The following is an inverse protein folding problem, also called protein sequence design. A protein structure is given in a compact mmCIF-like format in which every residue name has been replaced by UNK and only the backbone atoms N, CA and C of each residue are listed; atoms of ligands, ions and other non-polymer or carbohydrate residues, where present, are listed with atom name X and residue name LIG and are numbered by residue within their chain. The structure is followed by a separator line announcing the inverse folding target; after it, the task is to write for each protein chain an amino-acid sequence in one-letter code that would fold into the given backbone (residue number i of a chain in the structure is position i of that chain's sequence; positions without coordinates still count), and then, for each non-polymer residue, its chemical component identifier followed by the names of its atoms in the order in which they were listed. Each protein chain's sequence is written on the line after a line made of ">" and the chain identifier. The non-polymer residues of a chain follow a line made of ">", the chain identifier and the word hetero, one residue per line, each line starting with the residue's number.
data_IF_591674625186
#
_entry.id   IF_591674625186
#
_cell.length_a   1.000
_cell.length_b   1.000
_cell.length_c   1.000
_cell.angle_alpha   90.00
_cell.angle_beta   90.00
_cell.angle_gamma   90.00
#
_symmetry.space_group_name_H-M   'P 1'
#
loop_
_entity.id
_entity.type
_entity.pdbx_description
1 polymer ?
#
# COMPACT_ATOMS: atom_id res chain seq x y z
N UNK A 1 9.11 -64.50 -29.48
CA UNK A 1 8.41 -63.72 -28.92
C UNK A 1 8.37 -63.71 -27.59
N UNK A 2 9.53 -62.79 -27.41
CA UNK A 2 9.94 -61.98 -25.94
C UNK A 2 10.12 -60.84 -26.06
N UNK A 3 9.73 -60.56 -27.16
CA UNK A 3 10.00 -58.43 -27.24
C UNK A 3 8.67 -57.30 -27.18
N UNK A 4 7.80 -58.23 -28.05
CA UNK A 4 6.24 -57.25 -27.46
C UNK A 4 5.84 -57.25 -26.61
N UNK A 5 5.85 -57.42 -25.44
CA UNK A 5 5.66 -56.89 -24.48
C UNK A 5 6.28 -56.22 -23.19
N UNK A 6 7.44 -55.63 -23.76
CA UNK A 6 8.27 -54.65 -23.11
C UNK A 6 7.73 -53.01 -23.65
N UNK A 7 7.56 -52.91 -24.69
CA UNK A 7 7.23 -51.68 -25.66
C UNK A 7 5.83 -50.73 -24.53
N UNK A 8 4.69 -51.59 -24.02
CA UNK A 8 3.55 -51.48 -23.64
C UNK A 8 3.94 -51.36 -22.09
N UNK A 9 5.30 -51.70 -21.39
CA UNK A 9 5.16 -52.08 -20.17
C UNK A 9 5.87 -50.43 -20.07
N UNK A 10 6.97 -49.88 -20.99
CA UNK A 10 7.57 -48.72 -21.07
C UNK A 10 6.79 -47.92 -21.26
N UNK A 11 5.99 -47.56 -21.95
CA UNK A 11 4.92 -46.42 -22.32
C UNK A 11 3.80 -46.34 -21.16
N UNK A 12 3.62 -47.69 -19.89
CA UNK A 12 2.85 -47.50 -19.02
C UNK A 12 3.58 -46.84 -17.58
N UNK A 13 5.20 -47.06 -17.89
CA UNK A 13 5.81 -46.43 -16.86
C UNK A 13 6.15 -44.79 -17.41
N UNK A 14 6.21 -44.68 -18.44
CA UNK A 14 6.22 -43.33 -18.90
C UNK A 14 4.69 -42.62 -18.96
N UNK A 15 3.73 -43.13 -18.67
CA UNK A 15 2.12 -42.37 -18.21
C UNK A 15 2.30 -42.14 -16.50
N UNK A 16 3.23 -42.89 -15.86
CA UNK A 16 3.10 -43.54 -14.73
C UNK A 16 3.81 -41.92 -14.23
N UNK A 17 4.98 -41.83 -14.69
CA UNK A 17 5.49 -41.02 -14.35
C UNK A 17 4.87 -39.37 -14.64
N UNK A 18 4.23 -38.88 -15.79
CA UNK A 18 3.34 -38.01 -16.06
C UNK A 18 2.57 -37.47 -15.11
N UNK A 19 2.08 -38.03 -14.14
CA UNK A 19 1.07 -38.14 -13.21
C UNK A 19 1.72 -37.45 -11.51
N UNK A 20 3.11 -37.35 -11.98
CA UNK A 20 4.04 -36.96 -10.92
C UNK A 20 3.95 -35.67 -11.01
N UNK A 21 3.56 -34.63 -11.59
CA UNK A 21 3.28 -33.47 -12.05
C UNK A 21 3.02 -32.63 -10.82
N UNK A 22 4.29 -32.07 -10.14
CA UNK A 22 4.30 -31.33 -8.49
C UNK A 22 3.39 -30.32 -9.17
N UNK A 23 1.78 -30.42 -8.12
CA UNK A 23 0.51 -29.71 -8.27
C UNK A 23 1.69 -28.70 -6.85
N UNK A 24 2.23 -27.26 -7.47
CA UNK A 24 2.45 -26.40 -6.21
C UNK A 24 1.79 -26.53 -5.35
N UNK A 25 1.96 -26.96 -3.83
CA UNK A 25 0.54 -26.66 -2.86
C UNK A 25 0.52 -25.24 -3.17
N UNK A 26 -0.79 -25.10 -3.61
CA UNK A 26 -1.25 -23.31 -3.32
C UNK A 26 -1.57 -22.86 -1.69
N UNK A 27 -0.67 -22.75 -1.19
CA UNK A 27 -0.36 -22.07 0.26
C UNK A 27 -1.49 -20.48 0.44
N UNK A 28 -2.44 -20.89 0.99
CA UNK A 28 -2.82 -19.39 1.21
C UNK A 28 -2.01 -18.54 2.35
N UNK A 29 -1.54 -17.27 1.91
CA UNK A 29 -1.30 -16.62 2.72
C UNK A 29 -2.02 -16.38 4.05
N UNK A 30 -1.16 -15.98 5.18
CA UNK A 30 -1.42 -15.93 6.08
C UNK A 30 -0.89 -14.71 7.29
N UNK A 31 0.56 -14.27 6.50
CA UNK A 31 0.96 -13.52 7.78
C UNK A 31 1.29 -12.02 7.15
N UNK A 32 1.22 -11.23 7.90
CA UNK A 32 1.26 -9.53 7.94
C UNK A 32 2.86 -9.08 6.59
N UNK A 33 3.35 -10.10 6.77
CA UNK A 33 4.95 -10.15 5.87
C UNK A 33 4.52 -10.83 4.65
N UNK A 34 3.76 -11.48 4.69
CA UNK A 34 3.29 -12.33 3.04
C UNK A 34 2.16 -11.59 2.40
N UNK A 35 1.67 -10.68 2.83
CA UNK A 35 0.59 -9.36 2.41
C UNK A 35 1.55 -8.62 2.14
N UNK A 36 2.96 -7.73 2.91
CA UNK A 36 3.20 -6.93 2.63
C UNK A 36 4.66 -7.15 1.68
N UNK A 37 5.08 -8.09 1.23
CA UNK A 37 5.35 -8.06 -0.09
C UNK A 37 4.32 -8.08 -1.60
N UNK A 38 3.09 -8.20 -1.15
CA UNK A 38 2.82 -8.32 -2.62
C UNK A 38 2.58 -6.74 -3.20
N UNK A 39 3.13 -6.00 -1.92
CA UNK A 39 3.15 -4.19 -2.53
C UNK A 39 4.56 -4.05 -3.39
N UNK A 40 3.63 -3.72 -4.30
CA UNK A 40 4.58 -3.51 -5.78
C UNK A 40 4.19 -2.37 -6.20
N UNK A 41 4.94 -1.22 -6.74
CA UNK A 41 4.56 0.19 -7.57
C UNK A 41 5.18 0.37 -9.01
N UNK A 42 4.65 0.16 -9.89
CA UNK A 42 5.98 0.11 -11.47
C UNK A 42 6.10 1.48 -11.51
N UNK A 43 6.99 1.74 -12.63
CA UNK A 43 7.31 3.25 -12.82
C UNK A 43 5.98 3.53 -13.22
N UNK A 44 4.92 3.14 -14.34
CA UNK A 44 3.99 3.31 -14.26
C UNK A 44 2.75 2.93 -13.62
N UNK A 45 2.11 3.33 -12.95
CA UNK A 45 1.22 3.04 -12.05
C UNK A 45 0.19 3.37 -12.10
N UNK A 46 -1.39 2.67 -12.77
CA UNK A 46 -3.14 2.82 -12.63
C UNK A 46 -3.34 3.08 -11.07
N UNK A 47 -4.95 3.26 -11.60
CA UNK A 47 -5.84 3.27 -10.48
C UNK A 47 -5.88 1.95 -9.85
N UNK A 48 -6.45 1.10 -10.70
CA UNK A 48 -6.34 -0.12 -10.31
C UNK A 48 -5.03 -1.13 -9.46
N UNK A 49 -3.63 -0.39 -9.82
CA UNK A 49 -2.55 -0.76 -9.37
C UNK A 49 -2.65 0.15 -7.63
N UNK A 50 -3.19 1.20 -7.61
CA UNK A 50 -2.85 1.47 -6.31
C UNK A 50 -4.00 1.06 -5.32
N UNK A 51 -5.22 0.79 -5.77
CA UNK A 51 -5.96 -0.11 -5.26
C UNK A 51 -6.28 -1.55 -4.90
N UNK A 52 -5.32 -1.76 -5.65
CA UNK A 52 -4.84 -3.55 -5.37
C UNK A 52 -3.90 -3.26 -3.90
N UNK A 53 -2.78 -1.95 -4.09
CA UNK A 53 -1.83 -1.94 -2.83
C UNK A 53 -2.29 -1.68 -1.99
N UNK A 54 -3.66 -0.80 -1.88
CA UNK A 54 -4.14 -0.54 -0.70
C UNK A 54 -4.68 -1.63 0.00
N UNK A 55 -5.54 -2.72 -1.08
CA UNK A 55 -6.19 -3.80 -0.83
C UNK A 55 -5.17 -4.95 0.07
N UNK A 56 -3.79 -5.10 -0.60
CA UNK A 56 -3.02 -5.41 -0.07
C UNK A 56 -2.64 -5.18 1.90
N UNK A 57 -2.23 -3.93 1.46
CA UNK A 57 -1.70 -3.48 3.11
C UNK A 57 -2.72 -3.68 4.20
N UNK A 58 -4.02 -3.11 3.75
CA UNK A 58 -5.13 -3.26 4.60
C UNK A 58 -5.20 -4.73 5.09
N UNK A 59 -5.16 -5.40 4.12
CA UNK A 59 -5.23 -7.35 4.87
C UNK A 59 -3.66 -7.75 5.46
N UNK A 60 -2.67 -6.61 5.25
CA UNK A 60 -1.89 -7.32 5.76
C UNK A 60 -2.37 -6.51 7.20
N UNK A 61 -2.66 -5.47 7.49
CA UNK A 61 -2.68 -4.74 8.93
C UNK A 61 -3.51 -6.06 9.94
N UNK A 62 -4.50 -6.49 9.09
CA UNK A 62 -5.55 -6.94 10.20
C UNK A 62 -4.90 -8.89 10.42
N UNK A 63 -3.88 -8.96 9.13
CA UNK A 63 -3.28 -10.50 9.42
C UNK A 63 -2.16 -10.45 10.64
N UNK A 64 -1.95 -12.14 11.22
CA UNK A 64 -1.34 -12.22 12.24
C UNK A 64 0.59 -12.03 11.81
N UNK A 65 1.38 -11.54 12.68
CA UNK A 65 3.19 -11.53 12.16
C UNK A 65 3.10 -13.02 12.68
N UNK A 66 4.21 -12.95 11.02
CA UNK A 66 4.90 -14.22 11.31
C UNK A 66 5.74 -14.61 12.54
N UNK A 67 5.88 -15.91 12.87
CA UNK A 67 6.80 -16.33 14.13
C UNK A 67 8.40 -15.69 13.83
N UNK A 68 9.09 -15.17 14.20
CA UNK A 68 10.46 -14.81 14.39
C UNK A 68 11.20 -15.54 13.36
N UNK A 69 11.53 -16.91 13.53
CA UNK A 69 12.01 -17.64 12.37
C UNK A 69 11.38 -16.90 10.93
N UNK A 70 10.43 -16.37 10.53
CA UNK A 70 10.10 -16.30 9.23
C UNK A 70 9.86 -14.69 8.87
N UNK A 71 10.62 -14.13 10.29
CA UNK A 71 10.42 -12.62 9.61
C UNK A 71 11.27 -12.11 8.47
N UNK A 72 10.81 -11.13 8.01
CA UNK A 72 11.28 -10.80 6.86
C UNK A 72 12.97 -10.50 6.89
N UNK A 73 13.29 -9.51 7.94
CA UNK A 73 15.08 -9.76 8.25
C UNK A 73 15.16 -11.05 9.54
N UNK A 74 16.74 -10.73 9.68
CA UNK A 74 17.03 -11.71 11.07
C UNK A 74 16.92 -11.18 12.64
N UNK A 75 16.23 -11.00 13.55
CA UNK A 75 15.95 -10.54 14.68
C UNK A 75 17.31 -11.57 15.63
N UNK A 76 18.32 -11.23 16.35
CA UNK A 76 18.67 -11.60 17.18
C UNK A 76 18.28 -12.32 18.55
N UNK A 77 17.09 -11.12 18.64
CA UNK A 77 16.88 -10.53 20.23
C UNK A 77 15.48 -10.64 20.14
N UNK A 78 14.87 -10.55 21.38
CA UNK A 78 13.12 -10.20 21.19
C UNK A 78 12.83 -8.65 21.20
N UNK A 79 13.87 -8.13 21.70
CA UNK A 79 13.62 -6.76 21.59
C UNK A 79 14.01 -6.02 19.68
N UNK A 80 14.64 -6.75 19.08
CA UNK A 80 14.70 -6.20 17.58
C UNK A 80 13.55 -7.19 17.28
N UNK A 81 13.12 -8.10 17.83
CA UNK A 81 11.91 -8.28 16.81
C UNK A 81 10.23 -7.58 17.38
N UNK A 82 10.30 -6.80 18.49
CA UNK A 82 9.38 -5.97 18.78
C UNK A 82 9.67 -4.63 18.06
N UNK A 83 10.69 -4.19 18.13
CA UNK A 83 11.46 -2.91 17.00
C UNK A 83 11.09 -3.21 15.58
N UNK A 84 10.62 -4.87 15.21
CA UNK A 84 10.92 -5.16 13.43
C UNK A 84 9.21 -4.81 13.33
N UNK A 85 8.57 -6.01 14.24
CA UNK A 85 7.12 -5.54 14.04
C UNK A 85 6.46 -4.07 14.22
N UNK A 86 6.83 -3.15 14.87
CA UNK A 86 6.32 -1.50 14.90
C UNK A 86 7.12 -0.90 13.79
N UNK A 87 7.96 -1.04 13.03
CA UNK A 87 8.86 -0.36 12.05
C UNK A 87 7.53 -0.93 10.89
N UNK A 88 7.76 -2.57 11.13
CA UNK A 88 6.69 -3.48 9.72
C UNK A 88 4.90 -2.29 9.36
N UNK A 89 4.98 -2.18 10.65
CA UNK A 89 3.25 -1.88 10.99
C UNK A 89 3.05 -0.16 10.40
N UNK A 90 4.35 0.81 10.74
CA UNK A 90 4.91 2.15 10.80
C UNK A 90 4.48 1.86 9.23
N UNK A 91 5.69 1.05 8.45
CA UNK A 91 5.47 1.28 7.16
C UNK A 91 4.50 0.94 6.21
N UNK A 92 3.57 -0.01 6.51
CA UNK A 92 2.39 -0.47 6.00
C UNK A 92 1.54 1.04 6.00
N UNK A 93 1.48 1.46 6.91
CA UNK A 93 0.99 2.27 7.15
C UNK A 93 1.69 3.78 6.13
N UNK A 94 2.83 4.16 6.73
CA UNK A 94 3.32 5.45 5.35
C UNK A 94 3.03 5.11 3.88
N UNK A 95 3.12 3.40 3.43
CA UNK A 95 2.91 2.94 2.57
C UNK A 95 0.79 3.57 1.68
N UNK A 96 0.18 3.05 2.77
CA UNK A 96 -1.01 3.28 2.47
C UNK A 96 -1.58 4.86 2.63
N UNK A 97 -0.52 5.45 3.20
CA UNK A 97 -0.41 6.85 2.73
C UNK A 97 -0.35 7.48 1.37
N UNK A 98 1.24 6.90 1.27
CA UNK A 98 1.61 7.46 -0.36
C UNK A 98 0.07 6.96 -1.78
N UNK A 99 -0.25 5.78 -0.81
CA UNK A 99 -1.03 5.64 -2.02
C UNK A 99 -2.31 6.20 -2.68
N UNK A 100 -2.54 6.51 -1.12
CA UNK A 100 -4.21 7.27 -1.11
C UNK A 100 -3.60 8.97 -1.50
N UNK A 101 -2.49 9.39 -1.03
CA UNK A 101 -2.18 10.59 -1.68
C UNK A 101 -1.99 10.16 -3.25
N UNK A 102 -0.98 9.46 -3.67
CA UNK A 102 -1.31 9.37 -5.47
C UNK A 102 -2.51 9.34 -6.24
N UNK A 103 -3.56 8.43 -5.37
CA UNK A 103 -5.22 8.69 -5.70
C UNK A 103 -5.69 9.67 -5.81
N UNK A 104 -5.56 10.99 -4.89
CA UNK A 104 -6.22 11.82 -4.48
C UNK A 104 -5.44 13.21 -5.62
N UNK A 105 -4.37 12.98 -5.86
CA UNK A 105 -3.55 13.43 -6.55
C UNK A 105 -4.09 13.58 -8.01
N UNK A 106 -4.55 12.19 -8.76
CA UNK A 106 -5.56 11.93 -9.92
C UNK A 106 -6.80 12.79 -10.09
N UNK A 107 -7.52 13.08 -8.98
CA UNK A 107 -8.43 13.53 -8.64
C UNK A 107 -8.90 15.19 -8.51
N UNK A 108 -7.37 15.63 -7.96
CA UNK A 108 -7.00 17.12 -7.51
C UNK A 108 -6.84 17.83 -8.96
N UNK A 109 -7.74 18.37 -9.42
CA UNK A 109 -7.46 19.33 -10.69
C UNK A 109 -6.62 20.43 -10.13
N UNK A 110 -5.32 20.13 -10.81
CA UNK A 110 -4.19 21.42 -10.44
C UNK A 110 -4.40 22.48 -10.40
N UNK A 111 -4.37 22.42 -12.13
CA UNK A 111 -5.18 24.23 -12.53
C UNK A 111 -6.80 24.63 -12.76
N UNK A 112 -7.76 25.50 -12.08
CA UNK A 112 -8.95 25.80 -12.49
C UNK A 112 -8.85 27.23 -13.53
N UNK A 113 -9.23 26.76 -14.45
CA UNK A 113 -9.30 28.17 -15.55
C UNK A 113 -10.96 28.25 -16.02
N UNK A 114 -11.21 29.28 -16.00
CA UNK A 114 -12.29 29.81 -17.09
C UNK A 114 -13.23 28.94 -17.84
N UNK A 115 -12.32 28.38 -18.59
CA UNK A 115 -12.77 27.49 -19.72
C UNK A 115 -13.54 26.42 -19.23
N UNK A 116 -13.09 25.70 -17.65
CA UNK A 116 -13.70 24.65 -16.95
C UNK A 116 -15.24 24.58 -16.58
N UNK A 117 -15.82 25.87 -16.35
CA UNK A 117 -16.98 25.96 -16.14
C UNK A 117 -17.76 25.26 -16.83
N UNK A 118 -17.87 25.00 -18.23
CA UNK A 118 -18.75 24.02 -18.40
C UNK A 118 -18.58 22.48 -17.74
N UNK A 119 -17.38 22.14 -17.27
CA UNK A 119 -17.79 20.53 -15.89
C UNK A 119 -17.49 20.88 -15.10
N UNK A 120 -18.20 22.48 -14.37
CA UNK A 120 -17.67 22.83 -13.14
C UNK A 120 -18.65 21.36 -12.42
N UNK A 121 -19.40 20.41 -12.69
CA UNK A 121 -20.26 19.81 -11.80
C UNK A 121 -19.49 18.32 -11.78
N UNK A 122 -18.97 18.00 -12.86
CA UNK A 122 -18.01 16.95 -12.73
C UNK A 122 -16.60 17.29 -12.15
N UNK A 123 -15.93 18.66 -11.63
CA UNK A 123 -14.79 18.95 -11.16
C UNK A 123 -15.58 18.51 -9.98
N UNK A 124 -16.62 19.15 -9.29
CA UNK A 124 -16.74 19.04 -8.01
C UNK A 124 -16.96 17.46 -7.68
N UNK A 125 -17.46 16.74 -8.37
CA UNK A 125 -17.00 15.53 -8.09
C UNK A 125 -16.14 14.68 -7.86
N UNK A 126 -15.20 15.24 -9.06
CA UNK A 126 -13.49 14.33 -8.90
C UNK A 126 -12.67 15.30 -7.74
N UNK A 127 -13.44 16.91 -7.10
CA UNK A 127 -13.07 17.05 -5.92
C UNK A 127 -12.82 16.30 -5.05
N UNK A 128 -14.83 15.97 -4.42
CA UNK A 128 -14.97 15.32 -3.60
C UNK A 128 -14.00 13.77 -3.27
N UNK A 129 -13.88 12.88 -4.45
CA UNK A 129 -12.53 12.00 -4.82
C UNK A 129 -11.14 12.15 -3.90
N UNK A 130 -10.72 13.59 -4.30
CA UNK A 130 -9.38 13.93 -4.04
C UNK A 130 -9.63 14.33 -2.64
N UNK A 131 -10.53 15.03 -1.97
CA UNK A 131 -11.10 15.06 -0.39
C UNK A 131 -10.86 13.72 0.20
N UNK A 132 -11.66 12.74 -0.13
CA UNK A 132 -11.52 11.76 0.22
C UNK A 132 -10.48 10.76 0.66
N UNK A 133 -9.38 10.62 -0.43
CA UNK A 133 -8.34 10.25 -0.46
C UNK A 133 -7.53 10.87 0.57
N UNK A 134 -7.62 12.01 0.31
CA UNK A 134 -5.82 12.82 1.40
C UNK A 134 -6.83 12.90 3.04
N UNK A 135 -8.27 12.73 2.95
CA UNK A 135 -8.51 12.54 4.28
C UNK A 135 -8.14 11.35 5.03
N UNK A 136 -8.43 10.19 3.70
CA UNK A 136 -7.59 8.43 4.28
C UNK A 136 -6.25 8.85 4.66
N UNK A 137 -5.85 9.18 3.54
CA UNK A 137 -4.08 9.62 4.05
C UNK A 137 -3.82 10.34 4.90
N UNK A 138 -4.17 11.05 5.54
CA UNK A 138 -4.31 11.76 6.74
C UNK A 138 -4.64 10.78 7.87
N UNK A 139 -5.35 10.00 7.72
CA UNK A 139 -5.62 9.05 9.21
C UNK A 139 -4.86 7.94 8.92
N UNK A 140 -4.59 7.85 7.84
CA UNK A 140 -3.29 6.33 7.86
C UNK A 140 -1.95 7.65 8.37
N UNK A 141 -1.25 8.48 8.29
CA UNK A 141 -0.27 9.27 8.44
C UNK A 141 -0.01 8.93 9.77
N UNK A 142 -1.30 9.66 9.95
CA UNK A 142 -1.44 9.72 12.04
C UNK A 142 -1.27 8.19 12.94
N UNK A 143 -1.57 7.30 12.18
CA UNK A 143 -1.33 5.98 12.21
C UNK A 143 0.56 5.75 12.34
N UNK A 144 1.30 5.70 11.00
CA UNK A 144 2.44 5.68 11.02
C UNK A 144 3.14 6.58 12.09
N UNK A 145 2.80 7.81 12.34
CA UNK A 145 3.73 8.51 13.22
C UNK A 145 3.29 8.09 14.16
N UNK A 146 2.38 7.67 14.89
CA UNK A 146 2.11 6.48 16.16
C UNK A 146 2.36 5.48 16.07
N UNK A 147 3.09 4.82 15.62
CA UNK A 147 3.79 3.25 15.17
C UNK A 147 5.20 3.27 15.29
N UNK A 148 5.59 4.87 14.65
CA UNK A 148 6.80 5.29 14.27
C UNK A 148 7.55 5.67 16.29
N UNK A 149 6.58 6.10 16.79
CA UNK A 149 6.75 6.40 18.21
C UNK A 149 6.80 4.90 18.88
N UNK A 150 5.94 4.43 18.96
CA UNK A 150 5.82 3.06 19.52
C UNK A 150 7.32 2.16 19.32
N UNK A 151 7.97 2.37 18.02
CA UNK A 151 8.87 1.52 17.58
C UNK A 151 10.42 2.44 18.36
N UNK A 152 10.16 3.75 18.47
CA UNK A 152 11.52 4.06 19.27
C UNK A 152 11.87 4.03 20.72
N UNK A 153 10.80 3.08 21.84
CA UNK A 153 10.86 2.11 22.58
C UNK A 153 11.90 1.44 22.81
N UNK A 154 12.07 0.80 21.35
CA UNK A 154 13.16 -0.08 21.09
C UNK A 154 14.23 0.34 20.41
N UNK A 155 14.35 1.69 20.42
CA UNK A 155 15.37 2.38 19.29
C UNK A 155 17.25 2.26 19.21
N UNK A 156 17.54 1.60 20.25
CA UNK A 156 18.66 0.78 20.66
C UNK A 156 19.16 -0.10 19.59
N UNK A 157 17.56 -1.24 19.46
CA UNK A 157 17.73 -2.43 18.91
C UNK A 157 17.30 -2.36 17.41
N UNK A 158 18.28 -1.72 16.71
CA UNK A 158 18.18 -1.31 15.30
C UNK A 158 18.13 -2.77 14.00
N UNK A 159 16.85 -2.84 13.11
CA UNK A 159 17.17 -3.69 12.44
C UNK A 159 16.71 -3.38 11.03
N UNK A 160 17.46 -3.74 10.49
CA UNK A 160 17.76 -3.80 8.35
C UNK A 160 16.97 -4.30 7.94
N UNK A 161 15.17 -3.69 7.68
CA UNK A 161 13.78 -3.70 7.18
C UNK A 161 14.01 -2.76 6.56
N UNK A 162 14.81 -2.91 5.31
CA UNK A 162 14.64 -1.94 3.79
C UNK A 162 15.39 -0.72 4.40
N UNK A 163 14.39 0.31 3.75
CA UNK A 163 14.51 1.84 3.81
C UNK A 163 13.68 2.20 5.58
N UNK A 164 12.85 1.31 6.35
CA UNK A 164 12.45 1.58 7.50
C UNK A 164 12.83 2.66 8.26
N UNK A 165 13.70 2.26 8.63
CA UNK A 165 14.84 3.25 9.68
C UNK A 165 15.27 4.31 9.12
N UNK A 166 15.51 4.31 8.31
CA UNK A 166 15.54 5.60 7.26
C UNK A 166 14.44 6.73 7.15
N UNK A 167 13.36 6.22 6.90
CA UNK A 167 11.80 6.36 7.00
C UNK A 167 11.54 7.27 8.68
N UNK A 168 11.84 6.33 9.57
CA UNK A 168 11.44 6.74 10.86
C UNK A 168 12.41 7.85 11.19
N UNK A 169 13.99 7.94 11.00
CA UNK A 169 14.59 9.35 11.14
C UNK A 169 13.79 10.61 10.49
N UNK A 170 13.54 10.46 9.43
CA UNK A 170 13.28 11.19 8.82
C UNK A 170 11.80 12.09 9.20
N UNK A 171 11.13 11.07 9.09
CA UNK A 171 9.79 12.21 10.09
C UNK A 171 10.13 12.58 11.42
N UNK A 172 11.43 11.97 12.09
CA UNK A 172 11.51 12.45 13.23
C UNK A 172 12.08 13.99 13.62
N UNK A 173 12.82 14.05 12.66
CA UNK A 173 13.54 15.62 12.13
C UNK A 173 12.74 16.46 11.05
N UNK A 174 11.29 16.03 10.87
CA UNK A 174 10.73 16.76 10.06
C UNK A 174 10.69 16.47 8.49
N UNK A 175 11.69 16.11 8.12
CA UNK A 175 12.06 15.39 6.76
C UNK A 175 11.06 14.89 5.73
N UNK A 176 10.39 14.19 6.93
CA UNK A 176 9.18 13.61 5.72
C UNK A 176 7.95 14.00 7.00
N UNK A 177 7.16 15.05 6.17
CA UNK A 177 5.95 15.35 6.84
C UNK A 177 4.77 15.42 5.72
N UNK A 178 3.77 13.87 5.58
CA UNK A 178 2.91 13.93 5.49
C UNK A 178 1.40 15.10 5.77
N UNK A 179 1.47 15.64 6.55
CA UNK A 179 0.27 16.19 7.54
C UNK A 179 0.36 17.49 6.65
N UNK A 180 1.43 18.13 7.28
CA UNK A 180 1.41 19.72 6.40
C UNK A 180 1.04 19.47 5.03
N UNK A 181 1.58 18.99 4.43
CA UNK A 181 1.40 18.47 2.62
C UNK A 181 -0.45 18.17 2.47
N UNK A 182 -0.50 17.64 3.06
CA UNK A 182 -2.01 16.94 3.25
C UNK A 182 -3.16 18.08 3.57
N UNK A 183 -2.97 17.97 4.50
CA UNK A 183 -3.98 19.40 5.84
C UNK A 183 -3.87 20.60 3.99
N UNK A 184 -2.44 21.36 3.90
CA UNK A 184 -2.65 22.09 2.98
C UNK A 184 -3.31 21.48 1.57
N UNK A 185 -2.98 20.44 1.02
CA UNK A 185 -4.66 20.19 -0.14
C UNK A 185 -5.64 20.07 0.01
N UNK A 186 -6.19 19.61 1.39
CA UNK A 186 -7.61 19.90 1.69
C UNK A 186 -8.31 21.12 1.62
N UNK A 187 -6.84 22.31 2.51
CA UNK A 187 -7.61 23.45 2.34
C UNK A 187 -7.83 24.04 0.92
N UNK A 188 -6.89 23.66 0.03
CA UNK A 188 -7.17 23.86 -1.31
C UNK A 188 -8.25 23.90 -1.89
N UNK A 189 -8.54 22.16 -1.82
CA UNK A 189 -9.50 21.81 -2.45
C UNK A 189 -11.04 22.30 -2.06
N UNK A 190 -11.11 22.97 -0.90
CA UNK A 190 -12.44 23.31 -0.48
C UNK A 190 -12.22 25.19 -1.03
N UNK A 191 -11.78 25.74 -1.16
CA UNK A 191 -11.42 27.07 -1.74
C UNK A 191 -12.36 26.48 -3.57
N UNK A 192 -11.20 25.19 -3.88
CA UNK A 192 -11.51 25.01 -5.47
C UNK A 192 -12.95 24.45 -5.76
N UNK A 193 -13.74 24.06 -4.93
CA UNK A 193 -14.97 23.58 -4.42
C UNK A 193 -15.80 24.63 -4.53
N UNK A 194 -15.93 25.63 -3.49
CA UNK A 194 -16.78 27.06 -3.28
C UNK A 194 -16.98 27.88 -4.56
N UNK A 195 -15.22 28.08 -5.13
CA UNK A 195 -15.50 28.68 -6.37
C UNK A 195 -16.54 28.16 -7.48
N UNK A 196 -16.35 26.76 -7.63
CA UNK A 196 -17.22 26.47 -8.75
C UNK A 196 -19.01 25.97 -8.51
N UNK A 197 -19.17 26.01 -7.04
CA UNK A 197 -20.39 25.90 -6.49
C UNK A 197 -21.18 27.27 -6.40
N UNK A 198 -19.88 29.04 -6.66
CA UNK A 198 -20.67 29.83 -6.64
C UNK A 198 -21.33 30.10 -8.32
N UNK A 199 -20.59 29.21 -9.14
CA UNK A 199 -20.72 29.09 -10.98
C UNK A 199 -21.97 28.69 -11.19
N UNK A 200 -22.52 27.30 -10.35
CA UNK A 200 -23.35 26.67 -10.64
C UNK A 200 -24.45 27.73 -10.35
N UNK A 201 -24.57 28.88 -9.55
CA UNK A 201 -25.54 29.22 -8.75
C UNK A 201 -26.43 30.62 -10.09
N UNK A 202 -25.23 31.13 -10.46
CA UNK A 202 -25.42 32.29 -11.70
C UNK A 202 -25.77 32.02 -12.80
N UNK A 203 -26.02 30.77 -13.26
CA UNK A 203 -26.50 30.10 -14.24
C UNK A 203 -27.75 29.56 -14.80
N UNK A 204 -28.80 29.77 -13.20
CA UNK A 204 -29.81 29.38 -12.54
C UNK A 204 -30.95 31.11 -12.80
N UNK A 205 -30.21 31.77 -12.67
CA UNK A 205 -30.42 33.32 -12.39
C UNK A 205 -30.85 33.75 -14.00
#
# INVERSE_FOLDING_TARGET
>A
MKHVFILPLLIFVLCAIDKQIFEPARRFLRYKEEFYRLYYLPSYYSNDDLLRNIGHLQTALRADFAPPLNAIVVCENENQYKRYRRLLVMHIYYLLTQNHVYLAARFDKHEIRFYNTPYAEDIVKSLAYARYNYECALNYWNEAVYWKNEADAFRRERVDLEFTEDIAWRMENGELDYRAVIEKKLEELENKKQYFSGLGKQRTE
#
